data_IF_955277716270
#
_entry.id   IF_955277716270
#
_cell.length_a   1.000
_cell.length_b   1.000
_cell.length_c   1.000
_cell.angle_alpha   90.00
_cell.angle_beta   90.00
_cell.angle_gamma   90.00
#
_symmetry.space_group_name_H-M   'P 1'
#
loop_
_entity.id
_entity.type
_entity.pdbx_description
1 polymer ?
#
# COMPACT_ATOMS: atom_id res chain seq x y z
N UNK A 1 11.72 -14.03 26.57
CA UNK A 1 12.59 -13.32 25.56
C UNK A 1 12.45 -13.89 23.85
N UNK A 2 11.42 -13.25 23.25
CA UNK A 2 11.20 -13.38 21.67
C UNK A 2 12.66 -12.94 21.03
N UNK A 3 13.72 -13.53 20.99
CA UNK A 3 14.76 -13.35 19.70
C UNK A 3 13.77 -12.64 18.53
N UNK A 4 14.23 -11.70 18.50
CA UNK A 4 13.91 -11.24 17.02
C UNK A 4 15.09 -10.82 16.34
N UNK A 5 15.43 -12.43 15.99
CA UNK A 5 16.48 -12.75 15.19
C UNK A 5 15.89 -12.25 13.80
N UNK A 6 16.71 -10.88 13.51
CA UNK A 6 16.20 -10.99 12.21
C UNK A 6 17.01 -11.33 11.05
N UNK A 7 17.12 -12.43 10.81
CA UNK A 7 17.72 -13.34 10.13
C UNK A 7 17.05 -12.75 8.52
N UNK A 8 17.53 -11.53 7.82
CA UNK A 8 16.90 -11.35 6.64
C UNK A 8 17.84 -11.78 5.59
N UNK A 9 17.69 -13.15 5.31
CA UNK A 9 18.51 -13.55 4.11
C UNK A 9 18.62 -13.66 2.94
N UNK A 10 17.47 -12.54 2.80
CA UNK A 10 17.09 -12.10 1.25
C UNK A 10 17.49 -10.27 1.27
N UNK A 11 18.99 -10.19 0.51
CA UNK A 11 19.53 -8.58 0.23
C UNK A 11 19.33 -8.42 -0.91
N UNK A 12 18.88 -6.97 -1.11
CA UNK A 12 19.10 -6.22 -2.50
C UNK A 12 20.35 -6.13 -2.96
N UNK A 13 20.76 -6.71 -4.04
CA UNK A 13 22.31 -6.21 -4.64
C UNK A 13 22.44 -4.86 -4.95
N UNK A 14 21.17 -4.11 -5.27
CA UNK A 14 21.10 -2.35 -5.95
C UNK A 14 21.41 -1.56 -4.47
N UNK A 15 20.51 -1.86 -3.46
CA UNK A 15 21.08 -0.66 -2.48
C UNK A 15 20.87 -1.74 -0.74
N UNK A 16 21.07 -2.90 -1.38
CA UNK A 16 21.60 -3.63 0.16
C UNK A 16 20.35 -3.67 1.10
N UNK A 17 19.24 -3.30 0.57
CA UNK A 17 18.08 -3.30 1.56
C UNK A 17 18.15 -5.21 1.47
N UNK A 18 17.58 -5.08 3.36
CA UNK A 18 17.47 -6.63 3.49
C UNK A 18 15.71 -7.02 3.55
N UNK A 19 15.37 -7.93 3.51
CA UNK A 19 14.03 -8.32 3.89
C UNK A 19 13.71 -10.17 4.07
N UNK A 20 12.92 -10.15 5.01
CA UNK A 20 12.57 -11.35 5.98
C UNK A 20 12.00 -12.33 5.20
N UNK A 21 11.75 -11.80 3.89
CA UNK A 21 10.74 -12.92 2.66
C UNK A 21 11.26 -12.66 1.31
N UNK A 22 11.62 -13.50 0.77
CA UNK A 22 11.82 -13.53 -0.95
C UNK A 22 10.62 -12.74 -1.69
N UNK A 23 9.95 -12.81 -1.52
CA UNK A 23 9.07 -12.61 -2.13
C UNK A 23 8.77 -10.24 -1.95
N UNK A 24 9.02 -10.17 -0.48
CA UNK A 24 9.12 -9.17 -0.60
C UNK A 24 10.51 -8.36 -1.06
N UNK A 25 11.10 -9.39 -1.21
CA UNK A 25 12.28 -8.72 -2.21
C UNK A 25 11.99 -9.03 -3.54
N UNK A 26 11.39 -9.25 -3.94
CA UNK A 26 10.96 -9.39 -5.20
C UNK A 26 10.30 -8.32 -5.98
N UNK A 27 9.16 -8.44 -4.69
CA UNK A 27 8.39 -7.26 -5.11
C UNK A 27 9.18 -5.89 -4.65
N UNK A 28 10.77 -5.50 -4.09
CA UNK A 28 10.91 -4.35 -3.98
C UNK A 28 11.75 -3.98 -5.11
N UNK A 29 11.91 -4.99 -5.62
CA UNK A 29 13.08 -5.09 -7.15
C UNK A 29 12.18 -4.46 -7.94
N UNK A 30 10.53 -4.14 -8.25
CA UNK A 30 10.27 -3.41 -9.11
C UNK A 30 10.44 -1.66 -9.03
N UNK A 31 10.86 -1.13 -7.91
CA UNK A 31 11.54 -0.10 -7.56
C UNK A 31 12.21 0.26 -8.57
N UNK A 32 13.47 -0.52 -8.77
CA UNK A 32 14.61 -0.24 -9.25
C UNK A 32 14.47 -0.98 -10.98
N UNK A 33 13.20 -1.46 -11.30
CA UNK A 33 12.77 -1.48 -12.76
C UNK A 33 12.75 0.06 -13.10
N UNK A 34 12.93 0.50 -14.51
CA UNK A 34 12.71 1.40 -15.02
C UNK A 34 10.66 1.74 -16.01
N UNK A 35 10.53 0.16 -15.44
CA UNK A 35 8.57 0.59 -15.94
C UNK A 35 8.23 0.69 -14.54
N UNK A 36 7.39 1.96 -14.69
CA UNK A 36 6.55 2.08 -13.90
C UNK A 36 4.98 1.86 -14.69
N UNK A 37 3.99 1.85 -13.66
CA UNK A 37 2.99 1.43 -14.25
C UNK A 37 2.10 3.16 -14.16
N UNK A 38 1.73 3.70 -14.89
CA UNK A 38 0.91 4.61 -15.10
C UNK A 38 -1.10 4.78 -15.05
N UNK A 39 -0.95 5.65 -13.99
CA UNK A 39 -2.94 5.52 -14.03
C UNK A 39 -3.50 5.92 -15.34
N UNK A 40 -4.37 4.89 -15.80
CA UNK A 40 -5.03 6.01 -17.18
C UNK A 40 -6.02 7.33 -16.78
N UNK A 41 -6.36 7.53 -15.67
CA UNK A 41 -6.79 8.70 -15.20
C UNK A 41 -6.17 9.78 -14.80
N UNK A 42 -5.33 9.77 -14.55
CA UNK A 42 -4.02 10.80 -13.93
C UNK A 42 -2.29 10.59 -14.34
N UNK A 43 -1.94 11.40 -13.85
CA UNK A 43 -0.46 11.47 -14.07
C UNK A 43 0.15 11.01 -13.24
N UNK A 44 -0.66 10.25 -12.01
CA UNK A 44 -0.05 9.32 -11.26
C UNK A 44 0.76 7.54 -11.57
N UNK A 45 1.83 7.53 -11.42
CA UNK A 45 2.64 6.25 -11.43
C UNK A 45 3.39 5.68 -10.27
N UNK A 46 3.29 4.28 -10.21
CA UNK A 46 3.91 3.60 -9.11
C UNK A 46 4.31 2.24 -10.28
N UNK A 47 5.46 1.85 -9.12
CA UNK A 47 6.52 0.22 -9.77
C UNK A 47 5.24 -0.84 -9.36
N UNK A 48 4.40 -0.61 -8.42
CA UNK A 48 4.09 -1.54 -7.95
C UNK A 48 2.11 -1.72 -8.81
N UNK A 49 2.07 -3.03 -8.99
CA UNK A 49 0.02 -2.84 -9.33
C UNK A 49 -0.88 -2.96 -8.12
N UNK A 50 -0.20 -3.24 -7.09
CA UNK A 50 -1.52 -3.07 -5.66
C UNK A 50 -1.47 -1.22 -5.22
N UNK A 51 -0.75 -0.90 -5.22
CA UNK A 51 -0.51 0.17 -5.24
C UNK A 51 -1.32 1.19 -6.02
N UNK A 52 -1.01 1.22 -7.25
CA UNK A 52 -2.41 1.62 -8.43
C UNK A 52 -3.66 1.01 -7.73
N UNK A 53 -4.08 0.02 -7.77
CA UNK A 53 -5.29 -0.27 -7.16
C UNK A 53 -5.80 0.47 -6.21
N UNK A 54 -4.84 0.43 -4.85
CA UNK A 54 -5.32 1.59 -4.27
C UNK A 54 -5.28 2.71 -4.22
N UNK A 55 -4.88 3.26 -5.24
CA UNK A 55 -5.02 4.94 -5.76
C UNK A 55 -6.50 5.15 -6.61
N UNK A 56 -6.66 4.18 -7.50
CA UNK A 56 -7.82 4.19 -7.83
C UNK A 56 -8.82 4.44 -7.51
N UNK A 57 -8.66 3.09 -6.38
CA UNK A 57 -9.94 3.42 -5.23
C UNK A 57 -10.00 4.52 -4.47
N UNK A 58 -8.81 5.07 -3.94
CA UNK A 58 -9.05 6.35 -3.60
C UNK A 58 -9.39 7.55 -4.04
N UNK A 59 -9.12 7.50 -4.99
CA UNK A 59 -8.95 8.99 -5.96
C UNK A 59 -10.14 8.59 -7.40
N UNK A 60 -10.30 7.84 -7.88
CA UNK A 60 -10.80 7.40 -9.00
C UNK A 60 -12.09 6.61 -9.00
N UNK A 61 -12.60 6.08 -7.40
CA UNK A 61 -13.49 5.36 -7.47
C UNK A 61 -15.06 6.01 -7.01
N UNK A 62 -15.84 6.00 -7.08
CA UNK A 62 -17.35 7.04 -6.77
C UNK A 62 -17.65 5.90 -5.65
N UNK A 63 -17.16 4.68 -5.30
CA UNK A 63 -17.55 3.48 -3.99
C UNK A 63 -17.29 4.38 -3.09
N UNK A 64 -17.41 4.94 -2.09
CA UNK A 64 -16.71 5.45 -1.09
C UNK A 64 -17.94 4.53 0.10
N UNK A 65 -17.37 4.30 1.43
CA UNK A 65 -18.10 3.97 3.10
C UNK A 65 -18.15 5.14 3.36
N UNK A 66 -19.87 5.07 3.49
CA UNK A 66 -19.69 5.71 4.96
C UNK A 66 -19.68 5.97 6.09
N UNK A 67 -19.20 6.86 6.90
CA UNK A 67 -19.58 6.29 8.45
C UNK A 67 -21.04 6.45 8.95
N UNK A 68 -21.36 5.32 9.69
CA UNK A 68 -22.75 5.63 9.92
C UNK A 68 -23.22 6.58 11.36
N UNK A 69 -22.38 6.80 11.65
CA UNK A 69 -22.33 7.66 13.24
C UNK A 69 -21.88 9.15 12.83
N UNK A 70 -20.93 9.97 11.59
CA UNK A 70 -20.66 11.02 10.97
C UNK A 70 -20.61 11.25 9.30
N UNK A 71 -20.44 12.50 8.74
CA UNK A 71 -20.62 12.64 7.40
C UNK A 71 -18.79 12.06 6.78
N UNK A 72 -18.11 11.51 6.99
CA UNK A 72 -16.62 11.28 6.83
C UNK A 72 -17.54 9.84 6.15
N UNK A 73 -16.70 9.81 4.36
CA UNK A 73 -16.29 9.28 3.43
C UNK A 73 -14.96 8.06 3.49
N UNK A 74 -15.04 6.96 3.31
CA UNK A 74 -13.80 6.10 3.13
C UNK A 74 -13.61 5.40 2.10
N UNK A 75 -12.43 5.19 1.19
CA UNK A 75 -13.07 4.66 0.23
C UNK A 75 -11.90 2.78 0.33
N UNK A 76 -12.15 2.54 1.92
CA UNK A 76 -12.29 1.26 2.18
C UNK A 76 -12.80 0.90 3.53
N UNK A 77 -13.66 0.07 3.65
CA UNK A 77 -13.57 -0.68 4.57
C UNK A 77 -12.75 -0.89 5.96
N UNK A 78 -11.64 -1.39 5.88
CA UNK A 78 -10.46 -1.10 6.78
C UNK A 78 -9.98 -0.10 7.62
N UNK A 79 -10.52 1.31 6.64
CA UNK A 79 -9.94 2.20 7.15
C UNK A 79 -11.07 3.10 7.82
N UNK A 80 -12.55 2.56 7.41
CA UNK A 80 -13.78 2.42 8.20
C UNK A 80 -13.77 2.23 9.81
N UNK A 81 -13.35 0.73 9.95
CA UNK A 81 -13.18 -0.04 10.74
C UNK A 81 -12.52 0.33 12.46
N UNK A 82 -11.11 1.22 11.44
CA UNK A 82 -10.01 2.05 12.25
C UNK A 82 -10.28 3.02 12.87
N UNK A 83 -11.57 3.57 11.93
CA UNK A 83 -12.37 4.80 12.04
C UNK A 83 -12.76 5.15 13.26
N UNK A 84 -12.00 5.97 14.72
CA UNK A 84 -12.96 6.18 15.72
C UNK A 84 -13.59 7.42 15.58
N UNK A 85 -15.12 6.93 15.17
CA UNK A 85 -16.06 8.58 15.69
C UNK A 85 -16.68 8.60 16.77
N UNK A 86 -15.58 9.92 16.98
CA UNK A 86 -16.05 11.08 18.13
C UNK A 86 -17.24 11.21 18.20
N UNK A 87 -18.59 11.22 18.44
CA UNK A 87 -19.66 11.97 19.10
C UNK A 87 -19.26 12.71 19.87
N UNK A 88 -19.73 14.21 19.56
CA UNK A 88 -19.89 16.18 20.16
C UNK A 88 -21.02 15.10 20.75
#
# INVERSE_FOLDING_TARGET
>A
MRTHSVEEPYSCEICQQTFSQSSNLNRHMDIHSETKIHSDYCDFETPHKSSLKRHLKRYHSEHKEKCPVCDVYFYSKESLQSHTCKKL
#
